data_IF_650315703655
#
_entry.id   IF_650315703655
#
_cell.length_a   1.000
_cell.length_b   1.000
_cell.length_c   1.000
_cell.angle_alpha   90.00
_cell.angle_beta   90.00
_cell.angle_gamma   90.00
#
_symmetry.space_group_name_H-M   'P 1'
#
loop_
_entity.id
_entity.type
_entity.pdbx_description
1 polymer ?
#
# COMPACT_ATOMS: atom_id res chain seq x y z
N UNK A 1 -23.09 -2.68 -5.15
CA UNK A 1 -21.64 -1.57 -4.83
C UNK A 1 -20.81 -3.03 -6.11
N UNK A 2 -19.94 -2.25 -6.60
CA UNK A 2 -18.90 -2.99 -6.84
C UNK A 2 -17.39 -3.14 -6.34
N UNK A 3 -17.25 -4.69 -6.04
CA UNK A 3 -16.56 -5.43 -5.01
C UNK A 3 -15.20 -5.23 -5.72
N UNK A 4 -14.52 -3.64 -5.31
CA UNK A 4 -13.44 -3.32 -6.11
C UNK A 4 -12.08 -4.50 -5.52
N UNK A 5 -11.53 -5.12 -6.44
CA UNK A 5 -10.16 -6.29 -6.27
C UNK A 5 -9.29 -5.36 -5.34
N UNK A 6 -8.13 -6.67 -4.73
CA UNK A 6 -7.31 -6.25 -4.41
C UNK A 6 -6.50 -5.16 -5.34
N UNK A 7 -6.31 -5.63 -6.83
CA UNK A 7 -5.40 -4.88 -7.52
C UNK A 7 -5.67 -3.75 -7.74
N UNK A 8 -7.12 -3.13 -8.10
CA UNK A 8 -8.08 -2.09 -8.34
C UNK A 8 -7.40 -1.32 -7.11
N UNK A 9 -7.42 -1.78 -6.54
CA UNK A 9 -7.08 -0.59 -5.21
C UNK A 9 -5.32 -0.29 -4.46
N UNK A 10 -4.56 -1.28 -5.75
CA UNK A 10 -2.95 -1.19 -5.66
C UNK A 10 -2.94 0.09 -7.01
N UNK A 11 -3.63 -0.08 -7.51
CA UNK A 11 -3.60 0.91 -8.82
C UNK A 11 -4.22 2.39 -8.24
N UNK A 12 -5.46 2.60 -7.68
CA UNK A 12 -5.57 3.71 -7.22
C UNK A 12 -4.52 4.42 -5.88
N UNK A 13 -3.85 3.15 -5.38
CA UNK A 13 -2.92 4.31 -4.71
C UNK A 13 -1.97 4.14 -5.18
N UNK A 14 -2.12 3.76 -6.06
CA UNK A 14 -0.40 4.79 -7.03
C UNK A 14 -0.83 5.53 -7.54
N UNK A 15 -2.26 5.84 -8.51
CA UNK A 15 -2.79 6.70 -8.72
C UNK A 15 -2.44 8.08 -7.81
N UNK A 16 -3.02 7.72 -6.49
CA UNK A 16 -3.15 8.95 -5.06
C UNK A 16 -1.37 9.38 -5.07
N UNK A 17 -0.63 8.61 -5.30
CA UNK A 17 0.73 8.96 -4.98
C UNK A 17 1.44 9.57 -6.09
N UNK A 18 1.14 9.26 -7.24
CA UNK A 18 1.19 10.03 -8.46
C UNK A 18 0.58 11.30 -8.69
N UNK A 19 -0.53 11.59 -7.76
CA UNK A 19 -1.54 12.74 -8.42
C UNK A 19 -0.94 13.68 -7.24
N UNK A 20 -0.27 13.89 -6.91
CA UNK A 20 0.32 14.75 -5.39
C UNK A 20 -0.89 15.25 -4.78
N UNK A 21 -2.12 14.59 -5.10
CA UNK A 21 -3.28 15.70 -4.23
C UNK A 21 -3.37 15.12 -3.23
N UNK A 22 -4.66 15.73 -1.95
CA UNK A 22 -4.66 14.90 -0.40
C UNK A 22 -5.55 13.82 -0.93
N UNK A 23 -5.41 13.24 0.46
CA UNK A 23 -6.49 12.10 0.28
C UNK A 23 -8.12 12.40 0.59
N UNK A 24 -8.59 13.30 0.84
CA UNK A 24 -10.21 13.70 0.95
C UNK A 24 -9.94 14.08 -0.99
N UNK A 25 -9.50 14.81 -1.62
CA UNK A 25 -9.57 15.44 -3.15
C UNK A 25 -10.10 14.38 -3.76
N UNK A 26 -8.58 13.39 -3.49
CA UNK A 26 -8.75 11.87 -4.60
C UNK A 26 -9.62 11.09 -3.64
N UNK A 27 -10.10 10.92 -2.76
CA UNK A 27 -11.54 10.12 -2.56
C UNK A 27 -12.86 10.85 -2.94
N UNK A 28 -13.11 12.15 -3.11
CA UNK A 28 -13.88 12.40 -3.74
C UNK A 28 -14.15 12.23 -5.09
N UNK A 29 -12.97 12.55 -6.42
CA UNK A 29 -13.20 12.54 -7.34
C UNK A 29 -13.35 10.90 -7.94
N UNK A 30 -13.01 9.92 -7.09
CA UNK A 30 -13.27 8.30 -6.96
C UNK A 30 -14.26 7.67 -6.57
N UNK A 31 -15.23 8.37 -5.78
CA UNK A 31 -15.88 8.08 -4.77
C UNK A 31 -15.72 6.82 -4.16
N UNK A 32 -14.99 7.52 -3.11
CA UNK A 32 -14.13 6.69 -2.47
C UNK A 32 -14.33 7.16 -1.03
N UNK A 33 -14.70 6.08 0.07
CA UNK A 33 -14.87 6.70 1.54
C UNK A 33 -13.41 7.05 2.13
N UNK A 34 -12.72 8.03 2.45
CA UNK A 34 -11.51 8.73 2.90
C UNK A 34 -11.34 7.32 3.81
N UNK A 35 -11.75 7.08 4.87
CA UNK A 35 -11.60 6.34 6.39
C UNK A 35 -11.09 5.13 5.83
N UNK A 36 -11.90 4.29 4.82
CA UNK A 36 -11.99 3.09 3.82
C UNK A 36 -10.48 3.25 3.35
N UNK A 37 -9.91 4.23 2.59
CA UNK A 37 -8.83 4.18 2.04
C UNK A 37 -8.00 3.87 2.60
N UNK A 38 -7.83 4.80 3.88
CA UNK A 38 -6.62 4.76 4.35
C UNK A 38 -6.36 3.69 5.27
N UNK A 39 -7.20 2.87 5.79
CA UNK A 39 -7.54 1.68 5.99
C UNK A 39 -6.81 0.59 5.16
N UNK A 40 -7.38 0.41 4.14
CA UNK A 40 -6.96 -0.19 3.04
C UNK A 40 -5.54 -0.12 2.37
N UNK A 41 -4.82 1.11 2.68
CA UNK A 41 -3.99 1.44 2.33
C UNK A 41 -2.52 1.09 2.97
N UNK A 42 -2.79 1.43 4.40
CA UNK A 42 -2.68 0.68 5.60
C UNK A 42 -2.21 -1.33 5.51
N UNK A 43 -3.19 -1.52 5.25
CA UNK A 43 -3.38 -3.26 4.78
C UNK A 43 -2.61 -3.08 3.69
N UNK A 44 -2.92 -3.10 2.19
CA UNK A 44 -1.74 -3.40 1.29
C UNK A 44 -0.73 -3.03 1.77
N UNK A 45 -0.22 -1.92 2.66
CA UNK A 45 1.26 -1.76 2.84
C UNK A 45 1.89 -2.89 3.28
N UNK A 46 0.67 -3.76 4.55
CA UNK A 46 1.35 -5.01 5.53
C UNK A 46 1.58 -5.82 4.96
N UNK A 47 0.99 -6.00 3.61
CA UNK A 47 0.69 -7.50 2.75
C UNK A 47 1.79 -7.05 1.60
N UNK A 48 2.10 -6.00 1.51
CA UNK A 48 3.08 -5.69 0.11
C UNK A 48 4.84 -5.69 1.18
N UNK A 49 4.62 -5.70 2.59
CA UNK A 49 5.94 -4.96 3.56
C UNK A 49 5.54 -6.54 4.22
N UNK A 50 4.76 -7.83 4.45
CA UNK A 50 5.06 -9.22 4.46
C UNK A 50 6.17 -9.62 3.48
N UNK A 51 7.07 -9.46 3.91
CA UNK A 51 8.31 -10.00 3.17
C UNK A 51 8.11 -11.74 3.33
N UNK A 52 8.07 -12.18 1.91
CA UNK A 52 8.60 -13.14 1.31
C UNK A 52 10.02 -13.12 2.24
N UNK A 53 10.31 -13.50 2.96
CA UNK A 53 11.35 -13.64 3.75
C UNK A 53 12.35 -12.48 3.51
N UNK A 54 12.89 -11.66 4.53
CA UNK A 54 14.01 -10.87 5.08
C UNK A 54 14.73 -10.48 6.61
N UNK A 55 14.14 -11.96 6.77
CA UNK A 55 15.45 -12.61 8.01
C UNK A 55 16.90 -12.68 6.84
N UNK A 56 17.65 -11.50 6.91
CA UNK A 56 19.25 -11.53 6.51
C UNK A 56 19.48 -12.30 7.65
N UNK A 57 19.98 -13.75 7.39
CA UNK A 57 21.15 -14.39 8.47
C UNK A 57 22.69 -13.52 8.33
N UNK A 58 23.08 -12.89 9.67
CA UNK A 58 23.97 -12.07 10.19
C UNK A 58 25.16 -13.41 9.38
N UNK A 59 25.27 -13.46 8.58
CA UNK A 59 26.88 -14.35 8.80
C UNK A 59 27.84 -13.52 9.39
N UNK A 60 28.66 -14.21 10.45
CA UNK A 60 29.46 -13.19 11.49
C UNK A 60 30.77 -13.39 10.51
N UNK A 61 31.46 -11.93 9.83
CA UNK A 61 32.31 -12.35 9.49
C UNK A 61 33.68 -12.43 10.21
N UNK A 62 34.48 -13.29 9.84
CA UNK A 62 35.56 -13.99 10.27
C UNK A 62 36.53 -13.00 10.05
N UNK A 63 37.15 -12.80 10.13
CA UNK A 63 39.01 -12.21 10.05
C UNK A 63 40.10 -13.60 9.84
N UNK A 64 40.76 -13.41 9.52
CA UNK A 64 42.14 -13.63 9.11
C UNK A 64 42.78 -12.95 8.25
#
# INVERSE_FOLDING_TARGET
MARRTQAQWQSLIQQFEQSGLSQVAFCQQHELNPTYFSLRRSKLRAMSAMPASRFVEASPMTPD
#
